data_IF_095513186452
#
_entry.id   IF_095513186452
#
_cell.length_a   1.000
_cell.length_b   1.000
_cell.length_c   1.000
_cell.angle_alpha   90.00
_cell.angle_beta   90.00
_cell.angle_gamma   90.00
#
_symmetry.space_group_name_H-M   'P 1'
#
loop_
_entity.id
_entity.type
_entity.pdbx_description
1 polymer ?
#
# COMPACT_ATOMS: atom_id res chain seq x y z
N UNK A 1 -25.99 23.83 23.99
CA UNK A 1 -25.49 23.30 25.19
C UNK A 1 -25.80 22.56 26.18
N UNK A 2 -25.24 21.12 25.86
CA UNK A 2 -25.39 20.00 27.35
C UNK A 2 -24.18 19.19 26.43
N UNK A 3 -23.05 19.33 27.15
CA UNK A 3 -22.37 17.79 27.51
C UNK A 3 -22.13 16.74 27.01
N UNK A 4 -21.04 16.36 25.85
CA UNK A 4 -20.78 15.14 25.58
C UNK A 4 -19.86 14.51 26.72
N UNK A 5 -20.07 13.19 26.93
CA UNK A 5 -19.30 12.53 28.44
C UNK A 5 -17.71 12.28 27.41
N UNK A 6 -16.84 13.05 28.18
CA UNK A 6 -15.45 13.11 28.22
C UNK A 6 -15.06 11.15 28.96
N UNK A 7 -14.20 10.32 28.91
CA UNK A 7 -13.62 9.68 28.98
C UNK A 7 -14.33 8.14 28.83
N UNK A 8 -13.80 7.56 27.81
CA UNK A 8 -13.49 6.18 27.72
C UNK A 8 -12.74 5.56 28.59
N UNK A 9 -13.03 5.19 30.00
CA UNK A 9 -11.95 4.54 30.56
C UNK A 9 -11.97 3.34 29.65
N UNK A 10 -10.77 2.91 28.99
CA UNK A 10 -10.36 1.05 28.25
C UNK A 10 -10.69 0.28 30.10
N UNK A 11 -11.54 -0.50 29.67
CA UNK A 11 -11.67 -1.72 30.60
C UNK A 11 -10.40 -2.64 30.54
N UNK A 12 -9.42 -2.92 31.94
CA UNK A 12 -8.13 -3.63 31.94
C UNK A 12 -8.71 -4.79 31.84
N UNK A 13 -8.46 -5.47 30.87
CA UNK A 13 -8.66 -7.27 30.34
C UNK A 13 -8.01 -7.74 29.56
N UNK A 14 -6.73 -7.96 29.34
CA UNK A 14 -5.80 -8.55 28.37
C UNK A 14 -5.71 -8.09 26.58
N UNK A 15 -5.47 -7.08 26.44
CA UNK A 15 -4.99 -6.00 25.49
C UNK A 15 -3.57 -6.44 25.51
N UNK A 16 -3.25 -6.78 24.18
CA UNK A 16 -1.72 -6.56 24.37
C UNK A 16 -1.09 -5.33 24.54
N UNK A 17 -0.01 -5.64 24.87
CA UNK A 17 0.96 -4.08 25.23
C UNK A 17 0.83 -2.70 24.37
N UNK A 18 -0.04 -2.53 23.82
CA UNK A 18 -0.07 -1.91 22.99
C UNK A 18 -0.50 -0.66 23.33
N UNK A 19 -1.94 -0.80 24.31
CA UNK A 19 -2.75 -0.24 24.70
C UNK A 19 -2.02 0.98 26.25
N UNK A 20 -1.16 0.74 26.57
CA UNK A 20 -0.23 1.61 27.49
C UNK A 20 0.92 2.11 27.73
N UNK A 21 1.06 2.82 25.82
CA UNK A 21 2.48 3.42 25.80
C UNK A 21 2.03 5.24 25.51
N UNK A 22 1.84 5.68 26.87
CA UNK A 22 1.19 7.16 27.52
C UNK A 22 2.45 8.13 26.87
N UNK A 23 1.70 8.83 26.85
CA UNK A 23 3.12 10.46 25.88
C UNK A 23 4.27 10.57 26.68
N UNK A 24 4.09 10.62 27.88
CA UNK A 24 5.40 10.18 28.56
C UNK A 24 6.15 9.59 28.73
N UNK A 25 6.13 8.41 28.42
CA UNK A 25 6.67 7.14 27.99
C UNK A 25 7.63 7.62 26.83
N UNK A 26 7.26 8.47 25.31
CA UNK A 26 7.07 8.45 24.47
C UNK A 26 8.43 9.53 24.46
N UNK A 27 8.23 10.36 25.48
CA UNK A 27 9.26 11.87 25.87
C UNK A 27 10.51 11.43 26.87
N UNK A 28 10.66 10.38 27.84
CA UNK A 28 11.60 9.83 29.12
C UNK A 28 12.77 9.12 28.72
N UNK A 29 13.10 8.64 27.48
CA UNK A 29 14.13 7.58 27.51
C UNK A 29 14.99 8.50 26.47
N UNK A 30 16.31 8.70 26.92
CA UNK A 30 17.29 8.99 25.81
C UNK A 30 17.21 8.58 24.51
N UNK A 31 17.55 9.47 23.67
CA UNK A 31 17.14 8.79 21.84
C UNK A 31 18.16 8.09 21.80
N UNK A 32 17.91 6.74 22.20
CA UNK A 32 18.49 5.68 20.92
C UNK A 32 18.94 6.28 19.72
N UNK A 33 20.45 6.80 19.60
CA UNK A 33 20.76 7.26 19.01
C UNK A 33 20.40 7.03 17.47
N UNK A 34 19.51 7.91 16.94
CA UNK A 34 19.09 8.04 15.76
C UNK A 34 19.99 7.27 14.59
N UNK A 35 19.68 6.12 13.76
CA UNK A 35 21.15 5.93 12.96
C UNK A 35 20.82 7.28 11.84
N UNK A 36 21.80 7.83 12.03
CA UNK A 36 21.80 9.56 11.40
C UNK A 36 22.19 8.16 10.03
N UNK A 37 21.30 8.24 8.93
CA UNK A 37 21.87 8.70 7.80
C UNK A 37 22.46 9.61 7.52
N UNK A 38 24.18 9.44 7.00
CA UNK A 38 24.92 9.97 6.76
C UNK A 38 23.80 10.83 5.68
N UNK A 39 23.45 12.18 6.22
CA UNK A 39 22.84 13.81 5.44
C UNK A 39 23.73 13.95 4.09
N UNK A 40 23.11 13.07 2.88
CA UNK A 40 24.10 13.05 2.12
C UNK A 40 23.79 14.46 1.87
N UNK A 41 25.37 14.62 1.30
CA UNK A 41 25.34 16.56 0.26
C UNK A 41 23.84 15.98 -0.43
N UNK A 42 23.40 17.24 -0.46
CA UNK A 42 22.61 17.37 -1.23
C UNK A 42 23.16 17.49 -2.76
N UNK A 43 23.08 15.85 -3.30
CA UNK A 43 23.27 16.18 -5.27
C UNK A 43 22.68 17.28 -5.77
N UNK A 44 23.13 18.10 -6.44
CA UNK A 44 22.19 19.04 -7.37
C UNK A 44 21.72 17.61 -8.34
N UNK A 45 20.30 18.26 -8.60
CA UNK A 45 19.66 17.43 -9.72
C UNK A 45 20.66 17.67 -11.26
N UNK A 46 21.49 16.17 -12.00
CA UNK A 46 21.95 16.92 -12.59
C UNK A 46 20.30 16.81 -13.61
N UNK A 47 20.22 17.99 -14.53
CA UNK A 47 19.34 17.58 -15.15
C UNK A 47 19.31 16.63 -16.47
N UNK A 48 19.27 15.67 -15.64
CA UNK A 48 19.52 14.25 -16.40
C UNK A 48 17.91 13.46 -15.92
N UNK A 49 17.14 14.12 -17.50
CA UNK A 49 16.01 13.36 -17.54
C UNK A 49 16.19 11.90 -17.05
N UNK A 50 15.16 10.91 -16.49
CA UNK A 50 15.10 9.68 -16.23
C UNK A 50 14.52 9.14 -17.67
N UNK A 51 16.07 8.53 -17.94
CA UNK A 51 15.99 7.88 -19.78
C UNK A 51 14.59 7.36 -19.89
N UNK A 52 13.94 8.11 -21.30
CA UNK A 52 12.21 7.57 -21.30
C UNK A 52 11.78 6.80 -21.48
N UNK A 53 13.27 5.50 -22.24
CA UNK A 53 12.66 4.22 -22.69
C UNK A 53 13.52 3.23 -21.93
N UNK A 54 13.32 2.13 -21.33
CA UNK A 54 13.59 0.94 -21.09
C UNK A 54 14.93 0.70 -21.78
N UNK A 55 15.13 0.88 -22.86
CA UNK A 55 15.76 0.21 -24.23
C UNK A 55 17.11 1.15 -23.93
N UNK A 56 17.26 2.28 -23.35
CA UNK A 56 18.59 3.44 -22.94
C UNK A 56 19.18 3.24 -22.46
N UNK A 57 18.84 2.56 -21.04
CA UNK A 57 19.39 2.31 -19.64
C UNK A 57 20.15 0.64 -20.00
N UNK A 58 19.46 -0.14 -20.84
CA UNK A 58 19.75 -1.22 -20.10
C UNK A 58 20.43 -2.06 -21.76
N UNK A 59 21.19 -1.22 -22.32
CA UNK A 59 21.67 -2.06 -23.31
C UNK A 59 22.23 -3.32 -23.26
N UNK A 60 22.80 -3.57 -22.56
CA UNK A 60 23.78 -4.68 -21.87
C UNK A 60 22.64 -6.35 -21.78
N UNK A 61 21.40 -5.67 -21.48
CA UNK A 61 20.19 -6.69 -21.12
C UNK A 61 19.11 -6.96 -22.11
N UNK A 62 19.61 -6.31 -23.42
CA UNK A 62 18.63 -6.17 -24.46
C UNK A 62 17.97 -7.86 -24.97
N UNK A 63 18.90 -8.92 -24.57
CA UNK A 63 17.54 -9.94 -24.35
C UNK A 63 16.15 -10.19 -23.89
N UNK A 64 16.35 -9.32 -22.53
CA UNK A 64 14.82 -9.33 -21.81
C UNK A 64 14.09 -8.47 -22.04
N UNK A 65 14.39 -7.11 -23.34
CA UNK A 65 13.91 -6.12 -23.31
C UNK A 65 12.85 -6.30 -24.69
N UNK A 66 11.69 -5.73 -25.06
CA UNK A 66 10.83 -6.01 -26.06
C UNK A 66 11.32 -4.75 -27.07
N UNK A 67 11.48 -4.44 -28.35
CA UNK A 67 12.13 -3.56 -29.43
C UNK A 67 11.46 -2.37 -28.90
N UNK A 68 10.22 -2.53 -28.69
CA UNK A 68 9.30 -1.33 -28.85
C UNK A 68 9.44 -0.87 -26.95
N UNK A 69 9.97 -1.43 -26.22
CA UNK A 69 9.71 -0.93 -24.77
C UNK A 69 9.17 -1.20 -23.93
N UNK A 70 7.94 -2.34 -24.48
CA UNK A 70 6.89 -2.83 -23.40
C UNK A 70 7.25 -4.46 -23.04
N UNK A 71 6.75 -4.36 -21.97
CA UNK A 71 6.71 -5.85 -21.10
C UNK A 71 5.44 -6.84 -22.43
N UNK A 72 5.65 -7.44 -22.62
CA UNK A 72 4.96 -8.87 -23.47
C UNK A 72 5.03 -9.73 -22.76
N UNK A 73 3.28 -9.78 -21.90
CA UNK A 73 3.23 -11.07 -21.24
C UNK A 73 2.54 -12.10 -21.68
N UNK A 74 3.34 -13.17 -21.05
CA UNK A 74 3.20 -14.58 -21.42
C UNK A 74 1.64 -15.26 -21.09
N UNK A 75 0.74 -16.07 -22.16
CA UNK A 75 -0.51 -16.63 -21.40
C UNK A 75 -0.18 -17.20 -19.93
N UNK A 76 0.82 -17.75 -19.48
CA UNK A 76 0.68 -18.08 -18.00
C UNK A 76 0.93 -17.54 -17.26
N UNK A 77 1.09 -16.05 -17.50
CA UNK A 77 1.39 -14.95 -16.48
C UNK A 77 0.22 -14.31 -16.44
N UNK A 78 -0.90 -13.94 -17.46
CA UNK A 78 -1.97 -13.54 -17.58
C UNK A 78 -2.85 -14.37 -16.79
N UNK A 79 -2.83 -15.86 -17.29
CA UNK A 79 -3.47 -17.14 -16.08
C UNK A 79 -3.54 -16.61 -14.43
N UNK A 80 -2.02 -16.75 -14.49
CA UNK A 80 -2.22 -16.51 -12.61
C UNK A 80 -2.49 -15.12 -11.95
N UNK A 81 -2.07 -14.35 -12.45
CA UNK A 81 -2.82 -12.92 -12.37
C UNK A 81 -4.11 -13.04 -12.18
N UNK A 82 -4.78 -13.54 -12.97
CA UNK A 82 -6.60 -13.95 -13.50
C UNK A 82 -6.75 -14.73 -12.37
N UNK A 83 -5.72 -15.87 -11.92
CA UNK A 83 -6.24 -16.92 -11.04
C UNK A 83 -6.25 -16.07 -9.70
N UNK A 84 -5.15 -15.29 -9.24
CA UNK A 84 -4.76 -14.76 -8.28
C UNK A 84 -5.90 -13.60 -8.01
N UNK A 85 -6.68 -13.10 -8.57
CA UNK A 85 -7.80 -11.60 -8.53
C UNK A 85 -9.23 -12.01 -8.76
N UNK A 86 -9.42 -12.82 -9.65
CA UNK A 86 -10.48 -12.98 -10.51
C UNK A 86 -11.37 -14.07 -9.46
N UNK A 87 -10.57 -15.17 -9.49
CA UNK A 87 -11.34 -16.55 -8.82
C UNK A 87 -11.41 -15.99 -7.41
N UNK A 88 -10.59 -15.08 -6.35
CA UNK A 88 -10.92 -15.25 -4.93
C UNK A 88 -12.48 -14.25 -5.16
N UNK A 89 -12.27 -13.28 -6.28
CA UNK A 89 -13.61 -12.38 -6.21
C UNK A 89 -15.24 -12.81 -6.80
N UNK A 90 -14.89 -13.52 -7.43
CA UNK A 90 -16.10 -15.02 -8.07
C UNK A 90 -16.45 -15.95 -6.62
N UNK A 91 -15.77 -16.65 -5.99
CA UNK A 91 -15.65 -17.57 -5.09
C UNK A 91 -16.64 -16.60 -3.55
N UNK A 92 -16.45 -15.59 -3.34
CA UNK A 92 -16.73 -14.60 -2.46
C UNK A 92 -18.19 -14.27 -2.88
N UNK A 93 -18.96 -14.30 -3.97
CA UNK A 93 -20.09 -13.93 -4.42
C UNK A 93 -20.72 -15.28 -4.48
N UNK A 94 -20.43 -16.40 -4.28
CA UNK A 94 -21.51 -17.54 -4.09
C UNK A 94 -21.03 -18.23 -2.97
N UNK A 95 -20.35 -17.75 -2.01
CA UNK A 95 -20.07 -18.29 -0.54
C UNK A 95 -21.04 -17.70 0.19
N UNK A 96 -21.56 -18.28 1.33
CA UNK A 96 -22.63 -17.84 1.89
C UNK A 96 -21.82 -16.93 3.14
N UNK A 97 -22.23 -15.82 3.40
CA UNK A 97 -21.97 -14.90 4.68
C UNK A 97 -20.88 -14.08 3.98
N UNK A 98 -20.43 -13.37 4.70
CA UNK A 98 -19.87 -11.60 4.18
C UNK A 98 -18.42 -11.60 4.03
N UNK A 99 -17.79 -12.85 5.26
CA UNK A 99 -16.62 -12.76 5.64
C UNK A 99 -15.56 -13.83 4.90
N UNK A 100 -15.62 -12.98 3.52
CA UNK A 100 -14.31 -13.68 2.71
C UNK A 100 -13.38 -13.30 1.85
N UNK A 101 -12.06 -12.80 2.72
CA UNK A 101 -11.09 -12.01 2.49
C UNK A 101 -10.31 -12.30 1.07
N UNK A 102 -10.48 -11.69 0.14
CA UNK A 102 -9.46 -11.74 -1.05
C UNK A 102 -8.22 -11.57 -1.25
N UNK A 103 -7.77 -10.69 -0.46
CA UNK A 103 -6.77 -9.74 0.12
C UNK A 103 -6.11 -9.86 1.43
N UNK A 104 -5.01 -10.86 2.21
CA UNK A 104 -4.89 -10.37 3.45
C UNK A 104 -3.39 -9.53 3.60
N UNK A 105 -2.93 -8.60 4.87
CA UNK A 105 -2.43 -7.86 4.93
C UNK A 105 -1.49 -8.64 5.98
N UNK A 106 -0.19 -8.90 5.67
CA UNK A 106 0.44 -10.15 7.11
C UNK A 106 1.55 -8.54 7.52
N UNK A 107 1.10 -8.22 8.44
CA UNK A 107 1.71 -6.99 9.37
C UNK A 107 3.26 -7.48 9.67
N UNK A 108 4.20 -7.95 9.19
CA UNK A 108 5.28 -8.77 9.75
C UNK A 108 5.88 -7.66 10.50
N UNK A 109 6.06 -6.69 9.97
CA UNK A 109 7.27 -5.81 10.77
C UNK A 109 6.26 -4.58 11.20
N UNK A 110 6.73 -3.42 12.06
CA UNK A 110 6.27 -2.54 12.82
C UNK A 110 7.40 -0.95 12.61
N UNK A 111 8.63 -1.70 12.57
CA UNK A 111 9.90 -1.12 12.78
C UNK A 111 9.87 -0.23 11.18
N UNK A 112 10.23 0.63 10.88
CA UNK A 112 11.02 1.54 9.71
C UNK A 112 11.94 2.04 9.86
N UNK A 113 12.44 2.31 8.73
CA UNK A 113 14.09 3.26 8.67
C UNK A 113 13.66 4.87 7.97
N UNK A 114 12.25 4.67 8.04
CA UNK A 114 11.90 6.15 7.56
C UNK A 114 10.75 6.93 8.52
N UNK A 115 10.57 8.21 8.37
CA UNK A 115 9.55 8.98 9.54
C UNK A 115 8.66 10.03 8.50
N UNK A 116 7.83 8.97 8.11
CA UNK A 116 6.68 9.89 7.18
C UNK A 116 5.91 10.26 8.62
N UNK A 117 5.22 11.18 8.01
CA UNK A 117 4.34 12.48 9.17
C UNK A 117 2.93 12.16 8.96
N UNK A 118 2.89 11.50 7.98
CA UNK A 118 1.53 11.10 7.67
C UNK A 118 1.16 9.33 8.30
N UNK A 119 2.28 8.84 8.45
CA UNK A 119 2.12 7.04 8.60
C UNK A 119 1.99 6.75 9.84
N UNK A 120 0.64 6.01 10.09
CA UNK A 120 0.27 5.53 11.17
C UNK A 120 1.06 3.94 11.73
N UNK A 121 1.71 3.55 10.79
CA UNK A 121 2.07 2.28 10.65
C UNK A 121 3.24 1.65 10.91
N UNK A 122 4.15 2.46 11.87
CA UNK A 122 5.68 2.29 12.23
C UNK A 122 5.51 2.38 13.57
N UNK A 123 6.05 1.19 14.52
CA UNK A 123 6.56 1.48 16.49
C UNK A 123 7.68 0.76 16.05
N UNK A 124 9.23 1.63 16.32
CA UNK A 124 10.69 0.68 16.34
C UNK A 124 10.94 0.19 17.59
N UNK A 125 9.55 0.01 18.61
CA UNK A 125 9.88 -0.86 19.84
C UNK A 125 9.14 -2.17 19.77
N UNK A 126 8.16 -1.96 18.60
CA UNK A 126 7.11 -3.76 18.48
C UNK A 126 8.64 -4.74 18.12
N UNK A 127 8.25 -5.35 18.38
CA UNK A 127 8.77 -6.80 17.54
C UNK A 127 8.10 -7.13 16.38
N UNK A 128 9.19 -7.57 15.34
CA UNK A 128 8.24 -7.72 14.22
C UNK A 128 7.69 -9.76 14.63
N UNK A 129 7.01 -9.65 13.76
CA UNK A 129 6.86 -11.23 13.46
C UNK A 129 7.62 -12.54 13.36
N UNK A 130 7.22 -13.61 14.28
CA UNK A 130 8.19 -15.40 13.95
C UNK A 130 7.68 -15.37 12.80
N UNK A 131 8.72 -16.15 12.20
CA UNK A 131 8.31 -17.10 11.10
C UNK A 131 6.77 -18.27 11.02
N UNK A 132 6.93 -18.91 12.42
CA UNK A 132 6.64 -19.72 12.69
C UNK A 132 4.48 -18.77 12.65
N UNK A 133 4.45 -17.76 13.54
CA UNK A 133 3.10 -17.43 12.98
C UNK A 133 2.94 -17.04 11.65
N UNK A 134 4.00 -16.27 10.72
CA UNK A 134 3.63 -16.04 9.34
C UNK A 134 3.07 -17.18 8.64
N UNK A 135 4.06 -18.69 8.90
CA UNK A 135 3.15 -19.76 8.09
C UNK A 135 2.75 -20.20 8.29
N UNK A 136 2.02 -19.72 9.63
CA UNK A 136 0.41 -20.41 10.14
C UNK A 136 -0.38 -19.40 9.90
N UNK A 137 -0.36 -18.48 9.72
CA UNK A 137 -1.37 -17.18 9.06
C UNK A 137 -1.42 -17.64 7.35
N UNK A 138 -0.25 -17.95 6.89
CA UNK A 138 -0.81 -17.95 5.34
C UNK A 138 -1.44 -19.60 5.16
N UNK A 139 -0.92 -20.72 5.68
CA UNK A 139 -1.84 -21.77 5.89
C UNK A 139 -3.45 -21.47 6.38
N UNK A 140 -3.27 -20.92 7.16
CA UNK A 140 -4.75 -20.29 7.44
C UNK A 140 -5.44 -19.73 6.70
N UNK A 141 -4.88 -18.73 5.86
CA UNK A 141 -5.20 -17.82 4.53
C UNK A 141 -5.66 -18.63 3.06
N UNK A 142 -4.91 -19.83 3.28
CA UNK A 142 -5.35 -20.49 2.18
C UNK A 142 -6.08 -21.47 2.56
N UNK A 143 -6.77 -21.64 3.55
CA UNK A 143 -8.28 -22.52 3.76
C UNK A 143 -9.23 -21.32 3.56
N UNK A 144 -9.18 -20.03 3.46
CA UNK A 144 -9.95 -19.02 3.34
C UNK A 144 -10.20 -19.06 1.63
N UNK A 145 -10.88 -17.75 1.04
CA UNK A 145 -11.17 -17.03 -0.32
C UNK A 145 -9.88 -16.64 -0.93
N UNK A 146 -8.89 -16.12 0.15
CA UNK A 146 -7.65 -15.41 0.13
C UNK A 146 -6.71 -15.82 -0.97
N UNK A 147 -6.22 -14.85 -2.16
CA UNK A 147 -5.28 -15.57 -2.58
C UNK A 147 -4.16 -14.50 -2.91
N UNK A 148 -4.72 -13.14 -2.60
CA UNK A 148 -3.30 -12.18 -2.67
C UNK A 148 -2.96 -11.75 -1.29
N UNK A 149 -1.70 -12.06 -0.91
CA UNK A 149 -0.76 -11.72 0.06
C UNK A 149 -0.35 -10.39 -0.17
N UNK A 150 -0.49 -9.01 0.54
CA UNK A 150 0.59 -8.44 1.06
C UNK A 150 1.22 -8.33 2.18
N UNK A 151 2.61 -8.41 2.29
CA UNK A 151 3.63 -8.61 3.10
C UNK A 151 3.64 -7.00 3.33
N UNK A 152 3.38 -6.86 4.85
CA UNK A 152 2.97 -5.53 5.19
C UNK A 152 3.69 -4.56 5.99
N UNK A 153 3.93 -4.01 6.41
CA UNK A 153 4.40 -3.46 8.01
C UNK A 153 4.76 -2.18 8.38
N UNK A 154 5.90 -1.49 8.93
CA UNK A 154 6.89 0.18 8.62
C UNK A 154 7.74 -0.15 7.34
N UNK A 155 8.48 -1.05 7.62
CA UNK A 155 9.38 -1.61 6.30
C UNK A 155 9.77 -2.76 5.85
N UNK A 156 9.24 -3.69 5.74
CA UNK A 156 9.66 -5.33 5.34
C UNK A 156 10.57 -5.81 5.09
N UNK A 157 11.49 -4.68 4.47
CA UNK A 157 13.16 -5.14 3.81
C UNK A 157 14.07 -4.95 5.13
N UNK A 158 13.31 -4.48 6.15
CA UNK A 158 14.28 -4.56 7.07
C UNK A 158 14.73 -5.86 7.96
N UNK A 159 14.25 -6.68 7.58
CA UNK A 159 14.39 -8.28 7.83
C UNK A 159 14.37 -8.78 6.33
N UNK A 160 15.20 -8.78 5.51
CA UNK A 160 15.55 -9.03 4.25
C UNK A 160 15.18 -10.52 3.82
N UNK A 161 16.19 -11.72 5.07
CA UNK A 161 16.29 -13.51 4.78
C UNK A 161 14.53 -13.81 5.22
N UNK A 162 14.19 -13.17 6.11
CA UNK A 162 12.70 -13.39 6.95
C UNK A 162 11.73 -13.04 5.53
N UNK A 163 11.94 -11.83 5.04
CA UNK A 163 10.41 -11.56 3.95
C UNK A 163 11.21 -12.39 2.50
N UNK A 164 12.22 -13.02 2.53
CA UNK A 164 12.45 -14.13 1.39
C UNK A 164 11.63 -15.33 1.25
N UNK A 165 12.04 -15.81 2.63
CA UNK A 165 11.24 -16.94 3.23
C UNK A 165 9.73 -16.93 2.92
N UNK A 166 9.20 -16.06 3.69
CA UNK A 166 7.64 -15.99 3.62
C UNK A 166 7.17 -15.72 2.25
N UNK A 167 7.88 -15.11 1.68
CA UNK A 167 7.68 -15.25 -0.03
C UNK A 167 7.66 -16.14 -0.79
N UNK A 168 8.70 -16.99 -0.42
CA UNK A 168 8.86 -18.32 -1.12
C UNK A 168 7.62 -19.15 -0.66
N UNK A 169 7.07 -18.87 0.53
CA UNK A 169 6.29 -20.15 1.46
C UNK A 169 5.35 -19.61 0.60
N UNK A 170 4.85 -18.32 0.46
CA UNK A 170 3.40 -17.91 0.23
C UNK A 170 3.31 -18.59 -1.46
N UNK A 171 4.50 -18.10 -2.20
CA UNK A 171 4.05 -18.73 -3.75
C UNK A 171 4.05 -19.95 -3.59
N UNK A 172 4.55 -20.84 -3.26
CA UNK A 172 4.41 -22.38 -2.98
C UNK A 172 3.18 -22.55 -2.64
N UNK A 173 2.32 -21.98 -1.75
CA UNK A 173 0.52 -22.17 -1.55
C UNK A 173 0.12 -21.36 -2.39
N UNK A 174 0.80 -21.04 -3.75
CA UNK A 174 -0.23 -20.34 -4.48
C UNK A 174 -0.93 -18.82 -4.82
N UNK A 175 0.08 -18.28 -3.35
CA UNK A 175 -0.84 -16.93 -3.21
C UNK A 175 -0.47 -15.55 -4.23
N UNK A 176 -0.87 -14.53 -4.87
CA UNK A 176 0.01 -13.96 -5.74
C UNK A 176 0.86 -12.99 -4.32
N UNK A 177 1.90 -12.79 -4.26
CA UNK A 177 2.59 -11.83 -3.33
C UNK A 177 3.08 -10.62 -4.07
N UNK A 178 2.29 -9.75 -3.40
CA UNK A 178 2.50 -8.12 -3.12
C UNK A 178 3.28 -7.60 -2.11
N UNK A 179 4.43 -6.78 -2.46
CA UNK A 179 5.19 -6.59 -1.71
C UNK A 179 5.47 -4.98 -1.67
N UNK A 180 4.64 -4.23 -0.86
CA UNK A 180 4.77 -2.65 -0.88
C UNK A 180 6.58 -2.39 0.16
N UNK A 181 7.19 -1.29 -0.13
CA UNK A 181 8.34 -1.14 0.23
C UNK A 181 8.55 0.68 -0.07
N UNK A 182 9.51 1.28 0.77
CA UNK A 182 9.89 2.28 0.36
C UNK A 182 11.31 2.10 -0.33
N UNK A 183 11.67 1.20 -0.58
CA UNK A 183 13.07 0.74 -1.85
C UNK A 183 14.09 1.32 -1.50
N UNK A 184 14.63 1.60 -0.18
CA UNK A 184 15.74 2.55 0.27
C UNK A 184 16.47 1.14 0.85
N UNK A 185 16.07 0.21 0.73
CA UNK A 185 16.82 -1.39 1.06
C UNK A 185 16.43 -2.75 0.16
N UNK A 186 15.82 -2.20 -1.41
CA UNK A 186 15.59 -3.04 -2.43
C UNK A 186 16.69 -2.75 -3.62
N UNK A 187 17.94 -3.01 -2.80
CA UNK A 187 19.25 -3.49 -3.71
C UNK A 187 18.86 -4.40 -4.63
N UNK A 188 19.94 -4.50 -5.46
CA UNK A 188 19.72 -5.30 -7.33
C UNK A 188 19.70 -7.01 -6.05
N UNK A 189 20.85 -7.18 -5.89
CA UNK A 189 20.78 -8.80 -5.26
C UNK A 189 19.39 -9.02 -4.37
N UNK A 190 18.73 -8.44 -3.85
CA UNK A 190 17.42 -8.31 -3.17
C UNK A 190 16.53 -8.47 -4.15
N UNK A 191 16.37 -7.43 -5.11
CA UNK A 191 15.54 -7.17 -6.20
C UNK A 191 15.30 -9.16 -6.69
N UNK A 192 16.43 -9.41 -7.12
CA UNK A 192 16.72 -10.91 -7.50
C UNK A 192 16.39 -12.10 -6.77
N UNK A 193 16.92 -12.12 -5.76
CA UNK A 193 16.29 -13.21 -4.70
C UNK A 193 14.73 -13.22 -4.46
N UNK A 194 13.73 -11.83 -4.39
CA UNK A 194 12.34 -12.18 -4.01
C UNK A 194 12.02 -12.32 -5.50
N UNK A 195 12.63 -11.42 -6.49
CA UNK A 195 11.63 -12.10 -8.04
C UNK A 195 11.69 -13.62 -8.37
N UNK A 196 13.00 -14.46 -7.49
CA UNK A 196 13.19 -15.57 -7.89
C UNK A 196 12.32 -16.70 -6.82
N UNK A 197 11.99 -15.75 -5.67
CA UNK A 197 10.87 -16.64 -4.36
C UNK A 197 9.93 -16.35 -4.95
N UNK A 198 9.16 -15.64 -6.07
CA UNK A 198 8.15 -15.62 -6.65
C UNK A 198 7.43 -14.09 -6.37
N UNK A 199 7.60 -12.86 -5.79
CA UNK A 199 6.78 -11.77 -5.54
C UNK A 199 6.78 -11.30 -6.89
N UNK A 200 4.76 -11.01 -6.96
CA UNK A 200 4.19 -11.27 -8.43
C UNK A 200 4.25 -9.39 -8.45
N UNK A 201 4.46 -8.37 -7.78
CA UNK A 201 4.07 -7.24 -7.58
C UNK A 201 5.12 -6.54 -6.90
N UNK A 202 5.79 -5.77 -7.28
CA UNK A 202 6.57 -4.83 -6.33
C UNK A 202 5.59 -3.48 -6.58
N UNK A 203 5.37 -2.93 -4.85
CA UNK A 203 4.51 -1.75 -4.53
C UNK A 203 5.60 -0.47 -4.33
N UNK A 204 6.25 0.53 -4.88
CA UNK A 204 6.98 1.14 -4.73
C UNK A 204 6.95 2.76 -4.02
N UNK A 205 6.59 2.60 -2.65
CA UNK A 205 5.69 3.47 -2.14
C UNK A 205 6.77 4.95 -2.55
N UNK A 206 6.74 6.05 -3.19
CA UNK A 206 7.40 7.31 -3.50
C UNK A 206 6.57 8.26 -3.50
N UNK A 207 6.78 9.58 -2.53
CA UNK A 207 5.73 10.70 -2.39
C UNK A 207 6.06 12.38 -3.01
N UNK A 208 7.57 11.78 -3.06
CA UNK A 208 8.35 13.06 -3.62
C UNK A 208 9.61 12.87 -4.58
N UNK A 209 10.02 13.84 -5.42
CA UNK A 209 11.00 13.49 -5.93
C UNK A 209 12.38 13.53 -5.24
N UNK A 210 12.61 14.53 -4.28
CA UNK A 210 13.81 14.64 -3.45
C UNK A 210 13.09 14.56 -1.73
N UNK A 211 13.45 14.25 -1.18
CA UNK A 211 13.32 14.01 0.50
C UNK A 211 12.59 16.02 0.91
N UNK A 212 10.96 15.81 1.33
CA UNK A 212 10.72 16.86 2.07
C UNK A 212 10.59 16.91 3.30
N UNK A 213 10.49 18.07 4.05
CA UNK A 213 9.83 18.22 5.38
C UNK A 213 8.25 16.88 5.63
N UNK A 214 8.20 15.63 6.26
CA UNK A 214 7.84 15.17 6.67
C UNK A 214 7.24 13.66 5.36
N UNK A 215 8.41 13.72 4.34
CA UNK A 215 7.66 12.85 3.03
C UNK A 215 9.45 12.43 3.11
N UNK A 216 10.14 11.75 3.72
CA UNK A 216 11.31 10.55 3.28
C UNK A 216 11.09 9.92 2.03
N UNK A 217 9.85 9.72 1.76
CA UNK A 217 9.51 8.77 0.58
C UNK A 217 9.98 9.10 -0.83
N UNK A 218 11.17 9.33 -0.71
CA UNK A 218 11.68 10.04 -2.71
C UNK A 218 12.33 9.54 -3.53
N UNK A 219 12.27 9.56 -4.76
CA UNK A 219 12.75 8.75 -6.14
C UNK A 219 14.43 9.23 -6.08
N UNK A 220 14.99 10.23 -6.02
CA UNK A 220 16.50 10.44 -6.13
C UNK A 220 17.28 9.84 -5.59
N UNK A 221 16.87 9.19 -3.98
CA UNK A 221 17.54 8.47 -3.05
C UNK A 221 17.59 6.86 -3.18
N UNK A 222 16.80 6.58 -3.78
CA UNK A 222 16.11 5.17 -4.31
C UNK A 222 16.35 4.80 -6.04
N UNK A 223 16.95 6.00 -7.20
CA UNK A 223 16.46 5.96 -8.14
C UNK A 223 17.60 4.71 -8.77
N UNK A 224 18.49 4.06 -8.09
CA UNK A 224 19.33 2.87 -8.43
C UNK A 224 18.88 1.72 -8.79
N UNK A 225 17.99 1.56 -7.73
CA UNK A 225 17.43 0.76 -7.08
C UNK A 225 16.66 0.38 -8.25
N UNK A 226 15.34 1.73 -8.23
CA UNK A 226 14.11 1.71 -9.48
C UNK A 226 14.92 1.76 -10.52
N UNK A 227 15.48 1.78 -11.37
CA UNK A 227 15.95 1.46 -12.57
C UNK A 227 16.43 -0.09 -12.79
N UNK A 228 16.65 -0.98 -11.73
CA UNK A 228 17.37 -1.99 -11.53
C UNK A 228 15.85 -2.62 -11.77
N UNK A 229 14.92 -2.10 -10.35
CA UNK A 229 13.61 -3.16 -10.48
C UNK A 229 12.64 -2.65 -12.24
N UNK A 230 12.86 -2.01 -12.71
CA UNK A 230 12.10 -1.71 -13.48
C UNK A 230 12.83 -2.55 -15.02
N UNK A 231 13.91 -2.60 -15.12
CA UNK A 231 14.69 -3.39 -16.14
C UNK A 231 14.37 -5.27 -15.79
N UNK A 232 14.63 -5.38 -14.57
CA UNK A 232 14.47 -7.13 -14.15
C UNK A 232 12.93 -7.40 -13.75
N UNK A 233 12.13 -6.81 -14.59
CA UNK A 233 10.77 -7.07 -14.28
C UNK A 233 10.28 -7.79 -15.91
N UNK A 234 11.20 -7.60 -16.85
CA UNK A 234 11.07 -8.20 -17.74
C UNK A 234 11.57 -9.51 -17.74
N UNK A 235 12.66 -9.94 -17.09
CA UNK A 235 13.49 -10.83 -16.77
C UNK A 235 12.44 -11.99 -16.01
N UNK A 236 11.67 -11.53 -14.68
CA UNK A 236 11.28 -12.39 -13.77
C UNK A 236 9.43 -12.79 -13.97
N UNK A 237 8.95 -11.46 -15.05
CA UNK A 237 7.23 -11.33 -14.89
C UNK A 237 6.49 -10.41 -13.97
N UNK A 238 7.37 -10.13 -12.93
CA UNK A 238 6.89 -9.33 -11.72
C UNK A 238 6.12 -7.72 -12.03
N UNK A 239 5.49 -7.18 -11.59
CA UNK A 239 5.03 -6.11 -11.79
C UNK A 239 5.65 -4.91 -11.05
N UNK A 240 5.75 -3.64 -11.57
CA UNK A 240 6.33 -2.76 -10.75
C UNK A 240 5.12 -1.62 -10.98
N UNK A 241 4.63 -0.85 -9.54
CA UNK A 241 3.89 0.53 -9.84
C UNK A 241 4.22 1.33 -8.33
N UNK A 242 4.62 2.45 -8.70
CA UNK A 242 4.56 3.77 -7.69
C UNK A 242 3.09 3.93 -7.08
N UNK A 243 3.11 3.86 -5.02
CA UNK A 243 1.99 4.18 -4.69
C UNK A 243 2.76 5.75 -4.14
N UNK A 244 1.92 6.67 -3.87
CA UNK A 244 1.79 7.96 -4.07
C UNK A 244 0.82 8.61 -3.08
N UNK A 245 1.10 9.11 -2.18
CA UNK A 245 0.24 9.73 -1.24
C UNK A 245 0.70 11.01 -1.84
N UNK A 246 -1.21 11.69 -1.91
CA UNK A 246 -1.14 13.05 -2.32
C UNK A 246 -0.98 14.24 -1.23
N UNK A 247 -0.50 14.79 -0.88
CA UNK A 247 0.27 15.65 0.40
C UNK A 247 0.05 16.91 0.02
N UNK A 248 -0.09 18.13 0.83
CA UNK A 248 -0.26 19.84 0.41
C UNK A 248 0.73 19.82 0.09
N UNK A 249 2.49 19.36 0.48
CA UNK A 249 3.46 19.57 -0.56
C UNK A 249 4.26 19.01 -1.22
N UNK A 250 3.02 18.01 -1.83
CA UNK A 250 4.06 17.58 -2.64
C UNK A 250 3.43 17.01 -4.28
N UNK A 251 2.63 18.31 -4.43
CA UNK A 251 1.50 18.39 -5.92
C UNK A 251 2.23 18.44 -7.08
N UNK A 252 3.68 19.05 -6.94
CA UNK A 252 4.68 18.91 -8.37
C UNK A 252 5.03 17.85 -8.69
N UNK A 253 5.27 17.02 -7.19
CA UNK A 253 6.43 15.73 -7.55
C UNK A 253 5.22 14.76 -7.69
N UNK A 254 4.08 14.72 -7.25
CA UNK A 254 2.78 13.75 -7.68
C UNK A 254 2.86 13.82 -9.60
N UNK A 255 3.13 15.39 -9.86
CA UNK A 255 3.29 14.91 -11.50
C UNK A 255 3.97 14.40 -12.02
N UNK A 256 5.41 14.50 -11.73
CA UNK A 256 7.10 14.70 -11.71
C UNK A 256 6.83 12.89 -11.47
N UNK A 257 6.20 12.33 -10.75
CA UNK A 257 6.06 10.94 -10.68
C UNK A 257 5.44 9.96 -11.63
N UNK A 258 4.40 10.81 -11.85
CA UNK A 258 2.95 10.45 -12.59
C UNK A 258 3.91 10.04 -14.20
N UNK A 259 4.66 11.44 -14.83
CA UNK A 259 5.39 11.28 -15.74
C UNK A 259 6.45 9.96 -15.82
N UNK A 260 7.11 10.39 -14.80
CA UNK A 260 7.94 9.13 -14.97
C UNK A 260 7.29 7.33 -14.84
N UNK A 261 5.88 7.59 -14.30
CA UNK A 261 5.76 6.02 -13.98
C UNK A 261 5.18 5.53 -15.95
N UNK A 262 4.39 6.97 -16.63
CA UNK A 262 4.26 6.84 -17.85
C UNK A 262 5.51 6.68 -18.82
N UNK A 263 6.14 7.05 -18.80
CA UNK A 263 7.41 6.94 -19.49
C UNK A 263 8.11 5.71 -19.63
N UNK A 264 8.46 5.07 -18.28
CA UNK A 264 8.07 3.55 -18.10
C UNK A 264 7.33 2.43 -18.33
N UNK A 265 6.27 2.60 -18.62
CA UNK A 265 5.27 2.35 -18.62
C UNK A 265 5.13 1.18 -17.53
N UNK A 266 4.86 2.07 -16.70
CA UNK A 266 4.61 0.91 -15.22
C UNK A 266 2.99 2.26 -14.48
N UNK A 267 2.46 1.81 -14.01
CA UNK A 267 1.20 2.72 -12.89
C UNK A 267 1.95 3.28 -11.86
N UNK A 268 0.59 4.21 -11.56
CA UNK A 268 0.57 4.64 -10.62
C UNK A 268 -0.55 4.25 -9.52
N UNK A 269 -0.68 4.46 -8.31
CA UNK A 269 -1.84 4.49 -7.38
C UNK A 269 -1.91 5.57 -6.28
N UNK A 270 -2.62 6.11 -6.37
CA UNK A 270 -2.74 7.67 -5.47
C UNK A 270 -3.93 7.19 -4.32
N UNK A 271 -2.95 7.93 -3.05
CA UNK A 271 -3.73 7.81 -1.75
C UNK A 271 -4.01 9.42 -1.88
N UNK A 272 -4.93 9.71 -0.83
CA UNK A 272 -5.16 10.92 -0.03
C UNK A 272 -4.62 10.86 1.11
N UNK A 273 -3.89 11.91 1.07
CA UNK A 273 -3.50 11.91 2.69
C UNK A 273 -4.80 12.32 3.90
N UNK A 274 -4.82 11.16 4.68
CA UNK A 274 -5.96 11.21 5.13
C UNK A 274 -5.92 11.99 6.62
N UNK A 275 -6.62 12.90 7.32
CA UNK A 275 -6.55 13.13 8.40
C UNK A 275 -6.48 12.17 9.53
N UNK A 276 -5.76 12.61 11.17
CA UNK A 276 -5.74 11.46 11.87
C UNK A 276 -7.12 11.91 12.30
N UNK A 277 -6.94 10.19 12.47
CA UNK A 277 -8.72 9.47 12.93
C UNK A 277 -8.21 9.18 14.29
N UNK A 278 -9.01 9.90 15.63
CA UNK A 278 -8.69 9.43 16.58
C UNK A 278 -7.69 9.85 17.29
N UNK A 279 -7.06 10.07 18.60
CA UNK A 279 -6.05 10.52 19.41
C UNK A 279 -5.03 9.28 19.00
N UNK A 280 -4.24 9.11 18.03
CA UNK A 280 -3.39 8.90 17.57
C UNK A 280 -1.53 9.11 17.42
N UNK A 281 -1.28 9.00 18.52
CA UNK A 281 0.48 9.34 18.85
C UNK A 281 1.37 9.31 17.38
N UNK A 282 0.72 8.27 16.88
CA UNK A 282 1.62 8.34 15.46
C UNK A 282 1.65 8.93 14.73
N UNK A 283 0.63 10.41 14.30
CA UNK A 283 0.16 11.01 13.60
C UNK A 283 0.59 11.89 14.09
N UNK A 284 1.55 12.43 14.06
CA UNK A 284 2.70 13.69 15.13
C UNK A 284 2.04 15.06 14.36
N UNK A 285 1.93 15.69 15.38
CA UNK A 285 1.77 17.51 15.29
C UNK A 285 1.08 17.90 14.38
N UNK A 286 -0.38 16.80 14.06
CA UNK A 286 -1.57 17.50 12.93
C UNK A 286 -1.70 19.04 12.88
N UNK A 287 -1.20 19.62 13.68
CA UNK A 287 -1.83 21.20 14.02
C UNK A 287 -0.59 22.10 12.99
N UNK A 288 0.58 21.85 13.03
CA UNK A 288 1.27 22.00 12.43
C UNK A 288 2.51 21.33 11.15
N UNK A 289 2.00 20.23 11.10
CA UNK A 289 2.74 19.24 10.14
C UNK A 289 2.79 19.59 8.37
N UNK A 290 3.26 19.07 7.71
CA UNK A 290 3.76 20.06 6.86
C UNK A 290 2.71 19.10 5.40
N UNK A 291 2.31 17.90 5.72
CA UNK A 291 1.74 17.01 4.52
C UNK A 291 0.46 17.03 4.93
N UNK A 292 -0.34 17.40 5.95
CA UNK A 292 -1.71 17.57 5.93
C UNK A 292 -2.05 18.61 5.31
N UNK A 293 -3.66 17.93 4.69
CA UNK A 293 -4.37 19.30 3.54
C UNK A 293 -4.84 19.78 4.49
N UNK A 294 -5.02 21.03 4.18
CA UNK A 294 -5.99 21.75 5.03
C UNK A 294 -6.78 22.45 3.52
N UNK A 295 -8.26 23.05 4.22
CA UNK A 295 -9.15 24.16 2.99
C UNK A 295 -8.51 24.87 2.07
N UNK A 296 -7.46 25.40 2.54
CA UNK A 296 -6.72 26.50 1.55
C UNK A 296 -6.12 25.82 0.20
N UNK A 297 -5.65 24.02 0.62
CA UNK A 297 -5.01 23.53 -0.06
C UNK A 297 -5.82 22.63 -1.36
N UNK A 298 -7.13 22.78 -1.39
CA UNK A 298 -8.33 22.28 -1.87
C UNK A 298 -8.40 22.62 -3.29
N UNK A 299 -8.60 23.77 -3.38
CA UNK A 299 -8.41 24.40 -5.07
C UNK A 299 -7.32 23.26 -5.79
N UNK A 300 -6.16 23.84 -5.67
CA UNK A 300 -4.90 23.14 -6.15
C UNK A 300 -5.05 21.96 -5.91
N UNK A 301 -5.31 21.14 -5.26
CA UNK A 301 -5.37 19.42 -5.15
C UNK A 301 -6.29 18.94 -5.87
N UNK A 302 -7.59 19.62 -6.13
CA UNK A 302 -8.73 19.49 -7.10
C UNK A 302 -8.02 19.42 -8.26
N UNK A 303 -7.42 20.32 -8.54
CA UNK A 303 -6.60 20.69 -9.89
C UNK A 303 -5.78 19.74 -10.57
N UNK A 304 -4.59 19.09 -9.22
CA UNK A 304 -4.22 18.25 -9.55
C UNK A 304 -4.60 16.54 -9.94
N UNK A 305 -5.82 16.82 -9.08
CA UNK A 305 -6.82 15.88 -9.54
C UNK A 305 -7.48 15.45 -10.76
N UNK A 306 -7.65 16.52 -11.20
CA UNK A 306 -8.51 17.24 -12.58
C UNK A 306 -7.10 16.41 -13.75
N UNK A 307 -6.38 16.95 -13.84
CA UNK A 307 -4.85 16.55 -14.39
C UNK A 307 -4.53 15.01 -14.17
N UNK A 308 -4.95 14.52 -13.21
CA UNK A 308 -4.46 12.89 -13.22
C UNK A 308 -5.77 12.73 -13.90
N UNK A 309 -6.67 12.79 -13.58
CA UNK A 309 -8.16 12.14 -14.91
C UNK A 309 -8.47 12.58 -16.19
N UNK A 310 -7.84 13.54 -16.70
CA UNK A 310 -7.49 13.61 -17.98
C UNK A 310 -6.08 12.78 -18.37
N UNK A 311 -5.04 13.04 -17.62
CA UNK A 311 -4.18 11.48 -17.87
C UNK A 311 -4.35 10.32 -18.46
N UNK A 312 -5.20 10.18 -17.10
CA UNK A 312 -5.57 8.21 -17.33
C UNK A 312 -7.11 8.12 -18.41
N UNK A 313 -7.63 9.28 -18.74
CA UNK A 313 -8.49 9.36 -20.42
C UNK A 313 -7.26 9.23 -21.32
N UNK A 314 -6.49 9.73 -21.10
CA UNK A 314 -5.41 9.73 -22.64
C UNK A 314 -4.79 8.19 -22.35
N UNK A 315 -5.47 7.03 -21.42
CA UNK A 315 -4.30 6.11 -21.48
C UNK A 315 -3.34 5.89 -20.76
N UNK A 316 -3.09 7.13 -19.66
CA UNK A 316 -2.13 6.94 -19.21
C UNK A 316 -2.19 5.82 -17.99
N UNK A 317 -1.38 4.89 -17.29
CA UNK A 317 -1.60 3.77 -16.19
C UNK A 317 -1.90 4.33 -14.90
N UNK A 318 -3.22 4.04 -14.01
CA UNK A 318 -3.62 4.53 -13.21
C UNK A 318 -4.43 3.46 -12.57
N UNK A 319 -4.07 2.99 -11.29
CA UNK A 319 -4.56 1.89 -10.45
C UNK A 319 -6.07 2.55 -10.48
N UNK A 320 -6.08 3.65 -9.57
CA UNK A 320 -7.51 4.49 -9.74
C UNK A 320 -8.47 4.83 -10.78
N UNK A 321 -9.34 4.22 -10.38
CA UNK A 321 -10.66 4.52 -11.42
C UNK A 321 -10.56 5.91 -11.32
N UNK A 322 -11.32 6.69 -12.64
CA UNK A 322 -11.88 8.22 -12.70
C UNK A 322 -13.11 9.00 -11.84
N UNK A 323 -13.81 7.72 -11.42
CA UNK A 323 -14.72 7.71 -10.46
C UNK A 323 -13.76 7.86 -8.84
N UNK A 324 -13.10 7.05 -8.95
CA UNK A 324 -12.35 7.25 -7.10
C UNK A 324 -11.28 8.32 -7.36
N UNK A 325 -10.73 8.83 -8.47
CA UNK A 325 -10.06 9.87 -8.52
C UNK A 325 -10.72 10.94 -8.38
N UNK A 326 -11.94 11.30 -8.87
CA UNK A 326 -13.19 12.46 -8.82
C UNK A 326 -13.64 12.00 -7.19
N UNK A 327 -13.80 10.90 -6.43
CA UNK A 327 -14.05 11.44 -5.48
C UNK A 327 -13.81 11.69 -4.09
N UNK A 328 -12.07 11.49 -4.22
CA UNK A 328 -10.88 11.94 -3.85
C UNK A 328 -11.08 13.31 -3.60
N UNK A 329 -11.58 14.13 -4.51
CA UNK A 329 -12.47 16.15 -4.21
C UNK A 329 -13.19 16.21 -3.71
N UNK A 330 -14.44 15.25 -3.52
CA UNK A 330 -15.44 15.00 -2.34
C UNK A 330 -15.10 14.56 -0.80
N UNK A 331 -14.03 14.08 -0.79
CA UNK A 331 -13.65 13.58 0.38
C UNK A 331 -13.24 14.77 1.17
N UNK A 332 -12.04 15.20 0.37
CA UNK A 332 -10.75 16.74 1.31
C UNK A 332 -11.91 17.67 1.42
N UNK A 333 -13.08 18.02 0.87
CA UNK A 333 -14.13 18.72 0.86
C UNK A 333 -15.12 18.10 2.35
N UNK A 334 -14.68 17.39 3.02
CA UNK A 334 -16.00 16.70 3.17
C UNK A 334 -17.35 16.30 3.19
N UNK A 335 -17.48 15.94 1.71
CA UNK A 335 -19.14 16.22 1.53
C UNK A 335 -19.43 14.28 1.22
N UNK A 336 -18.23 13.92 1.46
CA UNK A 336 -18.45 12.25 1.77
C UNK A 336 -18.81 11.76 3.45
N UNK A 337 -20.12 11.74 3.80
CA UNK A 337 -19.85 10.66 4.86
C UNK A 337 -19.85 9.43 5.20
N UNK A 338 -20.26 8.79 4.07
CA UNK A 338 -20.22 7.25 4.13
C UNK A 338 -19.78 7.04 2.85
N UNK A 339 -19.46 5.60 2.75
CA UNK A 339 -19.03 4.85 1.48
C UNK A 339 -18.80 3.43 2.38
N UNK A 340 -18.99 2.29 0.76
CA UNK A 340 -19.06 1.34 0.84
C UNK A 340 -17.87 0.51 1.36
N UNK A 341 -16.80 0.56 2.72
CA UNK A 341 -16.23 0.22 2.98
C UNK A 341 -16.13 -1.72 3.06
N UNK A 342 -15.18 -2.26 2.54
CA UNK A 342 -15.01 -4.11 2.78
C UNK A 342 -14.25 -4.32 3.65
N UNK A 343 -13.24 -2.96 4.90
CA UNK A 343 -12.38 -3.77 5.69
C UNK A 343 -13.37 -5.05 6.23
N UNK A 344 -12.34 -5.92 6.57
CA UNK A 344 -12.77 -6.73 7.67
C UNK A 344 -13.91 -7.85 6.96
N UNK A 345 -14.65 -7.40 5.32
CA UNK A 345 -15.15 -8.78 4.80
C UNK A 345 -14.13 -9.22 3.44
N UNK A 346 -14.05 -8.08 2.74
CA UNK A 346 -12.99 -8.51 1.65
C UNK A 346 -11.34 -8.54 1.62
N UNK A 347 -11.13 -7.71 2.67
CA UNK A 347 -9.85 -7.43 2.86
C UNK A 347 -9.41 -7.35 4.73
N UNK A 348 -8.27 -8.06 4.91
CA UNK A 348 -7.94 -8.93 6.34
C UNK A 348 -6.31 -7.90 6.49
N UNK A 349 -6.38 -7.67 7.99
CA UNK A 349 -4.83 -7.55 8.52
C UNK A 349 -4.79 -8.65 9.40
N UNK A 350 -3.86 -9.02 9.70
CA UNK A 350 -2.89 -10.05 10.28
C UNK A 350 -1.67 -9.48 11.04
N UNK A 351 -1.87 -9.49 12.54
CA UNK A 351 -0.61 -8.33 13.10
C UNK A 351 0.15 -9.69 13.19
N UNK A 352 1.69 -9.15 14.24
CA UNK A 352 2.59 -9.62 14.25
C UNK A 352 2.67 -11.11 15.12
N UNK A 353 1.45 -11.15 16.15
CA UNK A 353 1.02 -11.79 16.95
C UNK A 353 0.16 -13.22 16.01
N UNK A 354 -0.05 -13.12 15.38
CA UNK A 354 -1.53 -13.69 14.53
C UNK A 354 -2.99 -13.44 14.82
N UNK A 355 -2.86 -11.88 16.12
CA UNK A 355 -4.47 -11.44 15.75
C UNK A 355 -4.66 -11.15 14.50
N UNK A 356 -6.66 -10.53 14.32
CA UNK A 356 -6.89 -10.34 13.81
C UNK A 356 -6.92 -9.14 13.56
N UNK A 357 -7.16 -7.90 12.38
CA UNK A 357 -7.99 -6.80 12.63
C UNK A 357 -8.60 -6.05 10.79
N UNK A 358 -10.22 -6.02 11.03
CA UNK A 358 -10.30 -5.62 9.74
C UNK A 358 -9.85 -4.78 8.85
N UNK A 359 -9.28 -3.71 9.54
CA UNK A 359 -8.52 -2.62 8.93
C UNK A 359 -7.22 -2.89 9.42
N UNK A 360 -6.64 -0.96 9.08
CA UNK A 360 -5.46 -0.36 9.83
C UNK A 360 -5.44 -0.72 11.48
N UNK A 361 -4.51 -1.68 12.15
CA UNK A 361 -4.11 -1.71 13.43
C UNK A 361 -4.99 -1.05 14.47
N UNK A 362 -4.63 0.39 14.52
CA UNK A 362 -5.22 1.48 14.96
C UNK A 362 -6.43 1.90 15.30
N UNK A 363 -7.07 1.96 13.86
CA UNK A 363 -8.42 2.32 14.07
C UNK A 363 -9.16 0.73 14.43
N UNK A 364 -8.90 -0.38 14.23
CA UNK A 364 -9.59 -1.26 14.79
C UNK A 364 -9.01 -1.86 16.11
N UNK A 365 -8.23 -1.34 16.92
CA UNK A 365 -8.03 -2.21 18.28
C UNK A 365 -9.22 -2.00 19.24
N UNK A 366 -9.96 -1.07 19.12
CA UNK A 366 -11.19 -1.19 20.14
C UNK A 366 -11.88 -2.02 20.57
N UNK A 367 -12.10 -3.41 19.54
CA UNK A 367 -12.74 -4.72 19.30
C UNK A 367 -11.90 -5.74 19.42
N UNK A 368 -11.96 -6.85 19.93
CA UNK A 368 -10.77 -8.08 19.95
C UNK A 368 -11.71 -8.95 18.38
N UNK A 369 -11.36 -8.55 17.54
CA UNK A 369 -11.69 -9.24 16.44
C UNK A 369 -10.64 -10.67 16.13
N UNK A 370 -10.58 -11.75 17.15
CA UNK A 370 -9.89 -12.50 17.56
C UNK A 370 -8.71 -13.08 16.78
N UNK A 371 -8.11 -14.09 16.39
CA UNK A 371 -7.36 -14.62 15.82
C UNK A 371 -6.95 -15.60 14.66
N UNK A 372 -6.33 -16.39 14.21
CA UNK A 372 -6.42 -17.23 12.87
C UNK A 372 -7.09 -17.92 13.32
N UNK A 373 -6.82 -18.97 14.93
CA UNK A 373 -7.23 -19.79 15.29
C UNK A 373 -8.55 -19.66 15.87
N UNK A 374 -9.03 -18.68 15.85
CA UNK A 374 -10.78 -18.26 16.59
C UNK A 374 -11.19 -16.96 15.72
N UNK A 375 -11.33 -16.53 14.54
CA UNK A 375 -11.90 -14.67 14.17
C UNK A 375 -12.88 -14.76 14.45
N UNK A 376 -13.42 -13.30 15.37
CA UNK A 376 -14.14 -13.28 15.49
C UNK A 376 -14.96 -12.12 14.87
N UNK A 377 -15.19 -11.96 13.48
CA UNK A 377 -15.44 -11.17 12.99
C UNK A 377 -17.00 -10.39 13.09
N UNK A 378 -17.43 -9.77 14.13
CA UNK A 378 -18.58 -9.53 14.06
C UNK A 378 -19.42 -8.44 13.50
N UNK A 379 -20.15 -8.59 12.62
CA UNK A 379 -20.73 -7.98 11.48
C UNK A 379 -21.43 -7.10 12.45
N UNK A 380 -22.13 -6.61 13.82
CA UNK A 380 -22.43 -5.22 14.45
C UNK A 380 -21.26 -4.35 14.61
N UNK A 381 -20.24 -5.13 15.32
CA UNK A 381 -18.87 -4.29 15.46
C UNK A 381 -18.29 -3.70 14.06
N UNK A 382 -17.96 -4.19 13.56
CA UNK A 382 -17.64 -4.21 12.34
C UNK A 382 -18.05 -2.39 11.54
N UNK A 383 -19.48 -2.63 11.74
CA UNK A 383 -20.24 -1.57 11.12
C UNK A 383 -20.10 -0.58 12.19
N UNK A 384 -20.38 -0.68 13.13
CA UNK A 384 -20.18 0.61 14.18
C UNK A 384 -18.37 1.24 14.17
N UNK A 385 -17.42 0.39 13.49
CA UNK A 385 -16.43 0.96 13.76
C UNK A 385 -16.30 1.71 12.49
N UNK A 386 -16.48 1.37 10.74
CA UNK A 386 -16.99 1.75 10.01
C UNK A 386 -17.70 3.35 9.64
N UNK A 387 -19.13 3.12 10.87
CA UNK A 387 -19.53 4.52 11.12
C UNK A 387 -18.65 5.43 11.66
N UNK A 388 -17.70 4.59 12.54
CA UNK A 388 -16.86 6.01 13.32
C UNK A 388 -16.10 7.16 12.51
N UNK A 389 -15.32 6.04 11.36
CA UNK A 389 -14.46 6.52 10.40
C UNK A 389 -14.76 6.74 9.14
N UNK A 390 -15.33 6.57 8.27
CA UNK A 390 -15.74 6.57 7.28
C UNK A 390 -15.72 8.04 7.01
N UNK A 391 -16.49 9.22 7.48
CA UNK A 391 -16.37 10.56 7.57
C UNK A 391 -14.64 11.13 7.08
N UNK A 392 -14.23 10.37 7.94
CA UNK A 392 -12.37 11.08 8.03
C UNK A 392 -11.59 9.61 6.98
N UNK A 393 -11.86 8.85 6.80
CA UNK A 393 -11.28 7.83 5.91
C UNK A 393 -11.39 7.39 4.42
N UNK A 394 -10.67 7.53 3.60
CA UNK A 394 -11.00 7.21 2.39
C UNK A 394 -9.71 6.35 1.84
N UNK A 395 -9.55 5.41 2.61
CA UNK A 395 -8.91 3.97 2.08
C UNK A 395 -8.79 3.50 1.06
N UNK A 396 -8.06 3.59 0.04
CA UNK A 396 -7.68 3.52 -1.64
C UNK A 396 -8.10 1.68 -1.17
N UNK A 397 -7.13 1.34 -0.51
CA UNK A 397 -7.30 -0.40 -0.91
C UNK A 397 -8.66 -1.16 -0.81
N UNK A 398 -9.45 -0.35 0.68
CA UNK A 398 -10.71 -1.12 0.48
C UNK A 398 -11.43 -0.44 -0.10
N UNK A 399 -11.38 0.94 -0.76
CA UNK A 399 -12.64 1.77 -2.12
C UNK A 399 -12.36 1.01 -3.46
N UNK A 400 -11.40 0.55 -3.98
CA UNK A 400 -11.38 -0.47 -4.65
C UNK A 400 -11.67 -2.01 -4.89
N UNK A 401 -11.88 -2.75 -3.68
CA UNK A 401 -12.48 -3.67 -2.93
C UNK A 401 -14.30 -3.46 -2.92
N UNK A 402 -14.49 -2.54 -2.40
CA UNK A 402 -15.73 -2.03 -2.48
C UNK A 402 -16.39 -1.92 -3.82
N UNK A 403 -15.75 -1.23 -5.06
CA UNK A 403 -16.15 -1.05 -6.14
C UNK A 403 -16.34 -2.40 -7.36
N UNK A 404 -14.64 -3.69 -6.63
CA UNK A 404 -15.36 -4.64 -7.13
C UNK A 404 -16.16 -5.60 -6.99
N UNK A 405 -16.66 -5.23 -5.38
CA UNK A 405 -17.90 -5.85 -4.86
C UNK A 405 -19.06 -6.04 -5.08
N UNK A 406 -19.45 -4.50 -5.34
CA UNK A 406 -21.20 -4.02 -5.70
C UNK A 406 -21.10 -3.25 -7.37
N UNK A 407 -20.13 -2.96 -8.20
CA UNK A 407 -20.24 -2.24 -9.17
C UNK A 407 -19.71 -3.54 -10.35
N UNK A 408 -21.46 -3.71 -10.92
CA UNK A 408 -20.85 -4.14 -12.16
C UNK A 408 -20.14 -4.25 -13.32
N UNK A 409 -19.67 -3.09 -13.30
CA UNK A 409 -18.79 -2.62 -14.22
C UNK A 409 -17.36 -3.17 -14.20
N UNK A 410 -17.43 -3.55 -12.80
CA UNK A 410 -16.21 -4.19 -12.66
C UNK A 410 -15.32 -5.32 -13.26
N UNK A 411 -16.37 -6.05 -13.97
CA UNK A 411 -16.43 -7.21 -14.81
C UNK A 411 -15.24 -6.47 -16.49
N UNK A 412 -15.72 -5.23 -16.52
CA UNK A 412 -15.29 -4.57 -17.54
C UNK A 412 -13.51 -3.96 -17.40
N UNK A 413 -13.74 -3.58 -16.31
CA UNK A 413 -12.69 -3.03 -15.42
C UNK A 413 -11.50 -4.05 -15.22
N UNK A 414 -12.06 -5.58 -14.43
CA UNK A 414 -11.29 -6.75 -14.88
C UNK A 414 -11.21 -7.23 -16.10
N UNK A 415 -11.42 -7.33 -17.27
CA UNK A 415 -11.01 -7.30 -18.57
C UNK A 415 -9.76 -6.44 -18.98
N UNK A 416 -9.87 -5.25 -18.75
CA UNK A 416 -9.36 -4.05 -19.10
C UNK A 416 -8.15 -3.97 -18.31
N UNK A 417 -8.15 -4.38 -17.08
CA UNK A 417 -7.14 -4.32 -16.20
C UNK A 417 -5.53 -5.83 -16.85
N UNK A 418 -6.52 -6.88 -17.51
CA UNK A 418 -6.39 -8.29 -17.97
C UNK A 418 -5.22 -8.04 -18.83
N UNK A 419 -6.03 -7.19 -19.94
CA UNK A 419 -5.59 -6.25 -21.28
C UNK A 419 -4.49 -5.69 -20.64
N UNK A 420 -4.30 -5.06 -20.29
CA UNK A 420 -2.92 -4.11 -19.96
C UNK A 420 -2.29 -4.48 -18.80
N UNK A 421 -2.30 -6.13 -18.00
CA UNK A 421 -1.40 -6.76 -17.31
C UNK A 421 -1.87 -6.27 -15.67
N UNK A 422 -2.61 -6.45 -15.25
CA UNK A 422 -3.59 -6.20 -14.02
C UNK A 422 -2.98 -5.05 -13.69
N UNK A 423 -1.57 -5.03 -13.74
CA UNK A 423 -0.64 -3.57 -12.08
C UNK A 423 -0.09 -2.51 -13.52
N UNK A 424 -0.83 -2.32 -14.87
CA UNK A 424 -0.58 -1.02 -15.73
C UNK A 424 0.81 -1.18 -16.05
N UNK A 425 1.48 -2.19 -16.36
CA UNK A 425 2.23 -2.87 -17.04
C UNK A 425 1.72 -2.61 -18.49
N UNK A 426 1.62 -1.98 -19.26
CA UNK A 426 1.44 -2.09 -21.25
C UNK A 426 2.27 -3.12 -21.37
N UNK A 427 1.55 -4.54 -21.25
CA UNK A 427 1.21 -5.56 -22.24
C UNK A 427 1.39 -4.89 -23.62
N UNK A 428 2.23 -4.95 -24.73
CA UNK A 428 1.90 -5.07 -25.82
C UNK A 428 0.94 -6.57 -26.15
N UNK A 429 -0.24 -5.97 -26.42
CA UNK A 429 -1.36 -7.23 -26.81
C UNK A 429 -1.72 -6.54 -28.04
N UNK A 430 -0.46 -6.26 -28.90
CA UNK A 430 -1.00 -5.96 -30.48
C UNK A 430 -0.20 -7.42 -31.37
#
# INVERSE_FOLDING_TARGET
MSDLPRTITASQNNASRLDTVTVEQLTGGERADAVTLPTGKRHPLPNAHFPRRPELLWAADEKYFPTNGHRRWKAGEILHAMHGWAVPFFKSRVLPGDFHPLIAYLFNEWKCNLECHYCWAYDNHVKGMTEEVARRSIDWLHSTTCRVLALMGGEVLLRPDFAHRIVDYATQKGFWVYLPTNGRLLRPDLIDRLADAGVATFNLAVDAWEEKPGLPKAMVPIRKNFEYLIRKQYKYGYTVFLNINICRNNLDDVRQLTELAHENGIATDYHICEEPMLSQASFRHAENNPVFIREEDHAAICELIDWLIARQNEGWHMVNSVERLAQMKSFIKHEIDHWNCRAGQNSLIIRVDGSLAPCFPTYSATYDWGTIENPKMDAKQLQEMKHSCEPNCFSTLNHILAFCYNDGRVIRWLAKQAMHGFQGIRGNME
#
